data_IF_938857977682
#
_entry.id   IF_938857977682
#
_cell.length_a   1.000
_cell.length_b   1.000
_cell.length_c   1.000
_cell.angle_alpha   90.00
_cell.angle_beta   90.00
_cell.angle_gamma   90.00
#
_symmetry.space_group_name_H-M   'P 1'
#
loop_
_entity.id
_entity.type
_entity.pdbx_description
1 polymer ?
#
# COMPACT_ATOMS: atom_id res chain seq x y z
N UNK A 1 40.80 71.93 13.83
CA UNK A 1 40.91 70.90 13.57
C UNK A 1 39.98 69.59 13.69
N UNK A 2 38.90 68.95 12.88
CA UNK A 2 37.64 67.71 12.82
C UNK A 2 38.08 66.91 13.14
N UNK A 3 37.41 66.02 14.11
CA UNK A 3 38.18 64.53 14.72
C UNK A 3 36.80 63.90 13.93
N UNK A 4 37.32 62.83 13.00
CA UNK A 4 36.45 62.33 12.10
C UNK A 4 36.53 60.68 13.11
N UNK A 5 34.50 60.95 13.51
CA UNK A 5 34.54 59.71 14.27
C UNK A 5 33.56 58.72 13.30
N UNK A 6 34.17 57.79 13.05
CA UNK A 6 34.03 56.77 11.85
C UNK A 6 32.68 55.56 12.64
N UNK A 7 32.00 55.82 11.82
CA UNK A 7 30.91 54.57 12.77
C UNK A 7 30.85 53.29 12.16
N UNK A 8 30.72 52.54 12.98
CA UNK A 8 30.93 51.10 13.81
C UNK A 8 29.88 50.58 12.50
N UNK A 9 30.48 49.99 11.25
CA UNK A 9 28.84 49.23 10.27
C UNK A 9 29.06 47.70 11.20
N UNK A 10 28.21 47.86 12.14
CA UNK A 10 27.72 46.26 12.45
C UNK A 10 27.84 45.71 11.04
N UNK A 11 28.65 44.97 10.39
CA UNK A 11 28.13 43.79 9.39
C UNK A 11 27.61 43.02 10.01
N UNK A 12 26.28 43.22 10.19
CA UNK A 12 25.44 42.06 10.25
C UNK A 12 25.38 40.84 9.06
N UNK A 13 26.33 39.91 9.59
CA UNK A 13 26.21 39.09 8.17
C UNK A 13 24.74 38.13 8.49
N UNK A 14 24.09 38.33 8.02
CA UNK A 14 22.87 37.65 7.44
C UNK A 14 23.51 36.52 6.92
N UNK A 15 23.54 35.54 7.56
CA UNK A 15 23.66 33.89 7.50
C UNK A 15 22.07 33.48 6.98
N UNK A 16 21.96 33.85 5.99
CA UNK A 16 20.96 33.19 4.74
C UNK A 16 21.56 31.94 4.86
N UNK A 17 20.53 31.47 6.09
CA UNK A 17 20.55 29.81 6.17
C UNK A 17 19.71 29.88 4.84
N UNK A 18 19.88 29.46 3.59
CA UNK A 18 19.35 28.44 2.91
C UNK A 18 18.60 27.45 3.39
N UNK A 19 17.72 27.87 3.30
CA UNK A 19 16.34 26.75 3.60
C UNK A 19 16.49 26.40 2.29
N UNK A 20 17.27 25.19 2.18
CA UNK A 20 16.69 24.42 1.32
C UNK A 20 15.37 24.31 1.10
N UNK A 21 14.72 24.42 0.12
CA UNK A 21 13.25 24.46 0.10
C UNK A 21 13.94 22.48 -0.50
N UNK A 22 13.31 21.72 0.47
CA UNK A 22 12.92 19.91 0.30
C UNK A 22 12.60 20.22 -0.91
N UNK A 23 13.05 19.96 -2.29
CA UNK A 23 12.45 19.71 -3.47
C UNK A 23 11.47 18.62 -3.17
N UNK A 24 10.12 18.91 -3.65
CA UNK A 24 8.96 17.84 -3.64
C UNK A 24 9.45 16.98 -4.34
N UNK A 25 10.71 16.41 -4.71
CA UNK A 25 11.01 14.70 -4.88
C UNK A 25 9.60 13.74 -4.42
N UNK A 26 9.17 13.23 -5.52
CA UNK A 26 7.79 12.06 -5.73
C UNK A 26 8.34 11.61 -4.47
N UNK A 27 7.73 11.61 -3.10
CA UNK A 27 7.85 10.92 -1.95
C UNK A 27 6.84 10.12 -1.45
N UNK A 28 7.92 9.06 -1.90
CA UNK A 28 6.86 7.64 -0.83
C UNK A 28 7.05 7.13 -0.04
N UNK A 29 6.07 6.92 0.40
CA UNK A 29 6.19 6.06 1.65
C UNK A 29 5.33 4.13 1.88
N UNK A 30 5.70 3.18 2.40
CA UNK A 30 4.71 2.26 2.34
C UNK A 30 4.78 2.21 4.23
N UNK A 31 3.17 2.19 4.52
CA UNK A 31 2.53 1.75 5.89
C UNK A 31 2.15 0.41 6.16
N UNK A 32 3.15 -0.42 6.82
CA UNK A 32 2.18 -1.79 7.03
C UNK A 32 1.48 -2.40 8.47
N UNK A 33 0.69 -2.16 8.63
CA UNK A 33 0.16 -2.69 9.63
C UNK A 33 -0.33 -3.70 9.99
N UNK A 34 0.08 -4.58 11.19
CA UNK A 34 0.31 -6.25 11.39
C UNK A 34 -1.50 -6.23 12.21
N UNK A 35 -1.93 -5.13 12.95
CA UNK A 35 -3.38 -5.45 13.40
C UNK A 35 -4.32 -5.50 12.58
N UNK A 36 -4.34 -4.82 11.39
CA UNK A 36 -5.21 -4.81 10.51
C UNK A 36 -4.75 -5.54 8.78
N UNK A 37 -3.36 -5.90 8.74
CA UNK A 37 -3.05 -7.00 8.12
C UNK A 37 -3.03 -5.91 6.38
N UNK A 38 -2.71 -4.72 6.73
CA UNK A 38 -2.71 -3.56 5.58
C UNK A 38 -1.70 -3.41 4.77
N UNK A 39 -1.60 -2.76 3.92
CA UNK A 39 -0.42 -2.03 3.23
C UNK A 39 -1.40 -0.86 2.77
N UNK A 40 -0.46 0.25 3.33
CA UNK A 40 -0.75 1.45 2.57
C UNK A 40 0.24 2.21 1.84
N UNK A 41 0.33 2.74 0.83
CA UNK A 41 1.39 2.91 -0.41
C UNK A 41 1.17 4.56 -0.03
N UNK A 42 2.02 5.48 -0.03
CA UNK A 42 1.69 6.70 -0.38
C UNK A 42 2.53 7.22 -1.07
N UNK A 43 2.21 8.16 -2.02
CA UNK A 43 2.57 8.91 -3.20
C UNK A 43 2.38 10.30 -2.83
N UNK A 44 3.86 11.46 -2.48
CA UNK A 44 3.28 12.84 -2.63
C UNK A 44 2.29 13.31 -1.28
N UNK A 45 3.05 12.31 -0.22
CA UNK A 45 2.10 12.49 1.25
C UNK A 45 0.44 12.33 0.92
N UNK A 46 -0.12 11.74 -0.40
CA UNK A 46 -1.08 11.40 -0.40
C UNK A 46 -1.14 9.85 -0.44
N UNK A 47 -2.59 9.22 0.44
CA UNK A 47 -3.00 7.56 0.28
C UNK A 47 -2.95 7.29 -1.12
N UNK A 48 -1.98 6.85 -1.84
CA UNK A 48 -1.75 6.10 -3.50
C UNK A 48 -2.93 5.34 -3.49
N UNK A 49 -2.40 3.96 -2.70
CA UNK A 49 -3.13 2.42 -2.79
C UNK A 49 -3.20 1.76 -1.24
N UNK A 50 -4.29 1.05 -1.01
CA UNK A 50 -4.49 0.63 0.16
C UNK A 50 -4.37 -1.10 -0.39
N UNK A 51 -3.60 -2.48 0.00
CA UNK A 51 -3.51 -3.50 -0.25
C UNK A 51 -4.16 -3.83 1.24
N UNK A 52 -4.55 -4.81 1.06
CA UNK A 52 -4.75 -6.48 1.96
C UNK A 52 -3.87 -7.16 2.00
N UNK A 53 -3.13 -7.39 2.73
CA UNK A 53 -1.62 -8.38 3.04
C UNK A 53 -1.64 -9.74 3.84
N UNK A 54 -0.85 -10.48 4.22
CA UNK A 54 -0.52 -11.47 4.85
C UNK A 54 0.70 -11.14 5.79
N UNK A 55 0.37 -11.20 7.49
CA UNK A 55 1.80 -10.68 8.00
C UNK A 55 1.75 -12.14 9.07
N UNK A 56 3.28 -12.56 9.92
CA UNK A 56 3.45 -13.22 10.39
C UNK A 56 2.42 -13.63 11.47
N UNK A 57 2.30 -15.31 11.59
CA UNK A 57 1.61 -15.46 12.63
C UNK A 57 2.01 -15.67 13.69
N UNK A 58 2.75 -15.23 14.31
CA UNK A 58 3.17 -14.43 15.57
C UNK A 58 3.18 -12.65 15.55
N UNK A 59 3.20 -12.23 16.67
CA UNK A 59 3.60 -10.59 16.20
C UNK A 59 5.00 -10.45 16.05
N UNK A 60 6.26 -11.65 16.61
CA UNK A 60 7.63 -11.22 16.37
C UNK A 60 8.26 -11.83 15.43
N UNK A 61 7.12 -12.37 14.49
CA UNK A 61 8.16 -12.75 13.15
C UNK A 61 8.00 -12.06 11.79
N UNK A 62 7.27 -10.96 11.59
CA UNK A 62 7.54 -9.72 11.19
C UNK A 62 7.75 -8.87 11.76
N UNK A 63 9.07 -8.14 11.89
CA UNK A 63 9.92 -7.09 12.59
C UNK A 63 9.15 -5.78 12.46
N UNK A 64 8.73 -5.32 13.49
CA UNK A 64 8.49 -3.71 13.83
C UNK A 64 9.59 -2.48 13.08
N UNK A 65 9.39 -1.76 12.87
CA UNK A 65 10.26 -0.82 12.83
C UNK A 65 10.31 0.16 11.81
N UNK A 66 11.05 1.00 11.35
CA UNK A 66 11.09 1.96 9.96
C UNK A 66 12.42 0.75 9.52
N UNK A 67 12.54 0.84 7.94
CA UNK A 67 12.85 0.11 6.97
C UNK A 67 12.91 1.14 5.51
N UNK A 68 13.47 0.30 4.99
CA UNK A 68 13.43 0.57 3.27
C UNK A 68 13.62 -0.40 2.52
N UNK A 69 13.00 -0.06 1.08
CA UNK A 69 12.92 -1.02 -0.05
C UNK A 69 14.61 -0.90 -0.30
N UNK A 70 15.29 -2.24 -0.76
CA UNK A 70 16.86 -2.22 -0.96
C UNK A 70 16.52 -2.61 -2.62
N UNK A 71 15.97 -3.73 -2.42
CA UNK A 71 15.95 -4.27 -3.77
C UNK A 71 14.55 -5.11 -4.52
N UNK A 72 14.58 -4.87 -5.53
CA UNK A 72 13.32 -5.45 -6.09
C UNK A 72 13.60 -6.71 -7.26
N UNK A 73 13.57 -7.79 -7.42
CA UNK A 73 13.62 -9.14 -8.06
C UNK A 73 12.02 -9.79 -8.62
N UNK A 74 11.98 -9.93 -9.87
CA UNK A 74 10.84 -10.74 -11.20
C UNK A 74 11.04 -11.92 -10.67
N UNK A 75 10.46 -12.61 -10.07
CA UNK A 75 10.02 -14.42 -10.23
C UNK A 75 10.99 -14.56 -9.66
N UNK A 76 11.43 -14.58 -7.94
CA UNK A 76 12.77 -15.04 -7.45
C UNK A 76 12.17 -16.46 -6.89
N UNK A 77 13.64 -17.75 -7.10
CA UNK A 77 13.88 -18.80 -6.82
C UNK A 77 13.34 -18.92 -5.88
N UNK A 78 12.65 -20.28 -4.85
CA UNK A 78 12.26 -20.71 -3.97
C UNK A 78 13.58 -21.65 -3.60
N UNK A 79 14.67 -21.16 -3.13
CA UNK A 79 15.95 -21.88 -2.85
C UNK A 79 15.31 -23.10 -2.12
N UNK A 80 14.65 -23.17 -0.60
CA UNK A 80 14.41 -23.51 0.31
C UNK A 80 13.92 -25.13 0.24
N UNK A 81 13.08 -25.12 -1.39
CA UNK A 81 12.32 -26.16 -1.81
C UNK A 81 12.52 -26.38 -3.28
N UNK A 82 13.66 -25.56 -3.46
CA UNK A 82 14.31 -25.81 -5.88
C UNK A 82 13.83 -25.59 -6.25
N UNK A 83 12.11 -24.59 -5.81
CA UNK A 83 10.92 -24.53 -7.23
C UNK A 83 11.51 -23.00 -7.73
N UNK A 84 11.76 -23.39 -9.12
CA UNK A 84 12.04 -22.41 -9.72
C UNK A 84 11.18 -20.86 -9.93
N UNK A 85 11.85 -19.93 -10.15
CA UNK A 85 11.17 -18.25 -10.49
C UNK A 85 10.26 -18.73 -11.66
N UNK A 86 8.79 -17.95 -10.94
CA UNK A 86 8.11 -17.74 -12.10
C UNK A 86 6.75 -19.25 -11.70
N UNK A 87 7.26 -20.34 -11.81
CA UNK A 87 6.50 -21.57 -10.92
C UNK A 87 5.23 -21.03 -10.58
N UNK A 88 3.91 -21.58 -10.92
CA UNK A 88 2.92 -21.19 -9.79
C UNK A 88 3.00 -21.88 -8.59
N UNK A 89 3.45 -22.76 -8.28
CA UNK A 89 3.96 -22.99 -6.67
C UNK A 89 4.34 -22.40 -6.22
N UNK A 90 5.18 -21.18 -6.53
CA UNK A 90 6.40 -20.88 -5.73
C UNK A 90 5.39 -19.93 -4.57
N UNK A 91 6.26 -20.08 -3.08
CA UNK A 91 5.53 -19.30 -2.47
C UNK A 91 5.55 -17.92 -2.23
N UNK A 92 6.41 -17.58 -2.98
CA UNK A 92 7.38 -15.93 -3.07
C UNK A 92 6.50 -15.51 -4.28
N UNK A 93 5.67 -15.78 -4.96
CA UNK A 93 4.99 -15.21 -6.40
C UNK A 93 5.66 -14.97 -7.39
N UNK A 94 4.99 -13.29 -7.96
CA UNK A 94 5.67 -13.23 -8.63
C UNK A 94 6.44 -12.20 -9.28
N UNK A 95 6.69 -11.32 -7.85
CA UNK A 95 7.52 -10.20 -7.31
C UNK A 95 7.85 -10.31 -6.10
N UNK A 96 8.89 -9.81 -5.43
CA UNK A 96 10.14 -9.59 -4.34
C UNK A 96 10.49 -8.36 -4.49
N UNK A 97 10.09 -7.96 -3.04
CA UNK A 97 10.48 -6.36 -2.86
C UNK A 97 11.12 -6.47 -1.47
N UNK A 98 12.70 -6.61 -1.41
CA UNK A 98 13.22 -6.83 -0.24
C UNK A 98 13.41 -5.90 0.36
N UNK A 99 13.10 -6.15 1.32
CA UNK A 99 13.37 -4.94 3.04
C UNK A 99 14.64 -5.22 3.33
N UNK A 100 15.03 -4.32 4.74
CA UNK A 100 16.58 -4.10 5.77
C UNK A 100 15.95 -4.21 6.77
N UNK A 101 14.71 -5.50 7.59
CA UNK A 101 15.33 -5.36 8.87
C UNK A 101 16.49 -5.88 9.34
N UNK A 102 17.03 -5.76 10.34
CA UNK A 102 18.35 -6.55 11.05
C UNK A 102 19.48 -6.66 10.00
N UNK A 103 19.70 -5.69 9.26
CA UNK A 103 21.03 -5.87 8.03
C UNK A 103 20.62 -6.69 7.33
N UNK A 104 19.49 -7.98 7.01
CA UNK A 104 19.32 -8.86 6.37
C UNK A 104 19.54 -8.07 4.38
N UNK A 105 19.89 -7.23 3.76
CA UNK A 105 19.83 -6.84 2.80
C UNK A 105 18.94 -6.99 1.70
N UNK A 106 17.73 -7.39 2.14
CA UNK A 106 16.48 -7.34 1.00
C UNK A 106 16.66 -9.38 0.94
N UNK A 107 17.13 -9.75 1.35
CA UNK A 107 17.33 -11.22 0.90
C UNK A 107 16.45 -12.06 1.88
N UNK A 108 16.11 -11.58 3.13
CA UNK A 108 14.90 -12.57 4.93
C UNK A 108 13.85 -11.79 3.99
N UNK A 109 13.86 -10.59 4.10
CA UNK A 109 12.37 -10.24 4.65
C UNK A 109 11.78 -8.99 3.47
N UNK A 110 10.45 -9.59 3.09
CA UNK A 110 10.52 -8.95 1.75
C UNK A 110 8.69 -8.71 1.48
N UNK A 111 8.37 -7.59 1.07
CA UNK A 111 6.56 -7.77 0.18
C UNK A 111 7.17 -8.26 -0.78
N UNK A 112 6.30 -9.53 -1.13
CA UNK A 112 6.11 -10.52 -1.99
C UNK A 112 4.75 -10.96 -2.35
N UNK A 113 4.34 -11.54 -3.75
CA UNK A 113 3.54 -12.23 -3.94
C UNK A 113 3.15 -13.79 -2.99
N UNK A 114 2.97 -14.64 -3.94
CA UNK A 114 2.33 -15.16 -3.27
C UNK A 114 1.37 -17.10 -4.19
N UNK A 115 1.71 -17.68 -3.41
CA UNK A 115 0.78 -18.89 -4.32
C UNK A 115 -0.20 -19.65 -3.40
N UNK A 116 -0.80 -18.84 -2.26
CA UNK A 116 -2.14 -19.17 -1.67
C UNK A 116 -2.69 -17.72 -1.44
N UNK A 117 -3.67 -17.08 -2.35
CA UNK A 117 -4.27 -16.39 -1.77
C UNK A 117 -5.47 -16.05 -0.62
N UNK A 118 -5.97 -17.34 -0.53
CA UNK A 118 -6.73 -17.37 1.04
C UNK A 118 -5.77 -17.02 1.96
N UNK A 119 -4.46 -16.96 2.06
CA UNK A 119 -3.43 -16.57 3.12
C UNK A 119 -3.79 -14.59 3.32
N UNK A 120 -4.34 -14.00 2.55
CA UNK A 120 -3.85 -12.21 2.53
C UNK A 120 -5.11 -12.21 3.50
N UNK A 121 -4.92 -11.15 4.19
CA UNK A 121 -5.45 -10.85 5.36
C UNK A 121 -5.39 -11.34 6.67
N UNK A 122 -4.84 -11.93 6.56
CA UNK A 122 -4.66 -13.34 7.99
C UNK A 122 -3.23 -13.38 8.41
N UNK A 123 -2.71 -13.47 9.65
CA UNK A 123 -1.54 -13.74 10.61
C UNK A 123 -0.73 -15.26 10.38
N UNK A 124 -0.40 -15.47 9.19
CA UNK A 124 0.05 -16.70 8.88
C UNK A 124 1.48 -17.15 7.56
N UNK A 125 2.33 -15.73 7.96
CA UNK A 125 3.50 -15.81 7.39
C UNK A 125 4.37 -16.60 8.18
N UNK A 126 5.70 -16.65 8.07
CA UNK A 126 6.97 -17.01 8.73
C UNK A 126 8.01 -15.44 9.13
N UNK A 127 7.18 -14.31 8.24
CA UNK A 127 7.34 -13.46 8.88
C UNK A 127 7.90 -11.83 7.46
N UNK A 128 7.45 -12.34 6.44
CA UNK A 128 7.75 -11.91 5.26
C UNK A 128 5.89 -11.16 4.75
N UNK A 129 5.73 -10.28 3.91
CA UNK A 129 4.35 -9.29 3.77
C UNK A 129 4.14 -9.96 2.70
N UNK A 130 2.64 -10.86 2.73
CA UNK A 130 2.28 -11.70 1.39
C UNK A 130 1.04 -10.59 0.69
N UNK A 131 1.17 -10.50 -0.65
CA UNK A 131 0.54 -9.59 -1.14
C UNK A 131 -0.60 -10.43 -2.33
N UNK A 132 -1.55 -10.01 -3.06
CA UNK A 132 -2.09 -10.62 -4.20
C UNK A 132 -0.77 -10.41 -5.47
N UNK A 133 -0.57 -11.61 -6.60
CA UNK A 133 0.01 -11.46 -7.33
C UNK A 133 -0.39 -10.25 -8.53
N UNK A 134 -1.49 -10.09 -8.30
CA UNK A 134 -1.86 -9.35 -9.51
C UNK A 134 -1.75 -7.69 -8.83
N UNK A 135 -2.07 -7.45 -7.51
CA UNK A 135 -1.95 -6.31 -7.00
C UNK A 135 0.06 -6.13 -6.67
N UNK A 136 0.53 -6.64 -6.53
CA UNK A 136 1.79 -6.60 -6.26
C UNK A 136 2.65 -6.40 -7.51
N UNK A 137 2.08 -7.16 -9.04
CA UNK A 137 2.89 -6.43 -10.03
C UNK A 137 2.59 -5.26 -10.47
N UNK A 138 1.52 -4.76 -10.55
CA UNK A 138 0.99 -3.09 -10.09
C UNK A 138 2.15 -2.21 -9.17
N UNK A 139 1.99 -2.79 -8.11
CA UNK A 139 2.95 -1.72 -6.67
C UNK A 139 4.75 -2.06 -7.26
N UNK A 140 4.78 -3.38 -7.67
CA UNK A 140 6.16 -3.34 -7.87
C UNK A 140 6.61 -2.27 -9.37
N UNK A 141 5.86 -2.39 -10.16
CA UNK A 141 6.08 -1.12 -11.37
C UNK A 141 6.34 0.10 -10.63
N UNK A 142 5.54 0.61 -9.39
CA UNK A 142 5.33 1.70 -9.10
C UNK A 142 6.36 2.16 -8.12
N UNK A 143 6.29 1.49 -7.14
CA UNK A 143 7.43 1.38 -6.02
C UNK A 143 8.87 1.72 -6.48
N UNK A 144 9.81 2.50 -5.73
CA UNK A 144 11.15 2.88 -6.26
C UNK A 144 11.71 2.22 -4.61
N UNK A 145 13.26 2.26 -5.21
CA UNK A 145 14.09 1.55 -4.16
C UNK A 145 14.51 2.52 -3.62
N UNK A 146 14.80 2.03 -1.91
CA UNK A 146 15.09 3.25 -0.91
C UNK A 146 13.69 3.54 -0.54
N UNK A 147 12.71 3.68 -1.06
CA UNK A 147 11.41 4.34 -0.22
C UNK A 147 11.06 3.45 1.05
N UNK A 148 11.01 4.50 1.85
CA UNK A 148 10.55 4.30 3.35
C UNK A 148 9.30 3.20 3.64
N UNK A 149 9.37 2.05 4.56
CA UNK A 149 8.51 1.22 4.77
C UNK A 149 8.52 1.47 6.58
N UNK A 150 7.35 1.53 6.90
CA UNK A 150 7.13 1.74 8.59
C UNK A 150 6.43 0.34 8.38
N UNK A 151 6.43 -0.71 9.43
CA UNK A 151 5.96 -1.46 10.23
C UNK A 151 5.36 -1.58 11.56
N UNK A 152 4.13 -1.65 11.83
CA UNK A 152 3.83 -1.54 13.24
C UNK A 152 2.69 -2.37 13.32
N UNK A 153 2.18 -2.49 14.68
CA UNK A 153 0.78 -2.66 15.13
C UNK A 153 0.41 -1.57 15.76
N UNK A 154 -0.80 -1.42 15.11
CA UNK A 154 -1.52 -0.28 16.31
C UNK A 154 -2.86 -0.09 15.46
N UNK A 155 -4.08 0.40 16.53
CA UNK A 155 -5.07 0.62 16.40
C UNK A 155 -5.40 2.15 15.53
N UNK A 156 -4.26 2.72 15.59
CA UNK A 156 -4.55 4.21 14.75
C UNK A 156 -4.81 4.26 13.21
N UNK A 157 -4.76 4.99 12.93
CA UNK A 157 -5.27 5.04 11.36
C UNK A 157 -3.64 5.57 10.42
N UNK A 158 -3.73 4.89 9.82
CA UNK A 158 -2.43 5.38 8.89
C UNK A 158 -1.75 6.59 8.33
N UNK A 159 -2.44 7.73 8.73
CA UNK A 159 -1.85 8.86 8.66
C UNK A 159 -1.58 9.41 9.73
N UNK A 160 -1.72 8.83 11.01
CA UNK A 160 -1.83 9.22 12.34
C UNK A 160 -0.49 8.38 12.69
N UNK A 161 -0.45 7.06 11.94
CA UNK A 161 0.98 6.59 12.17
C UNK A 161 2.09 7.38 11.24
N UNK A 162 2.02 7.97 10.30
CA UNK A 162 2.76 8.44 8.90
C UNK A 162 3.55 9.89 9.83
N UNK A 163 2.38 10.64 10.78
CA UNK A 163 2.76 11.66 11.33
C UNK A 163 3.72 11.16 12.59
N UNK A 164 2.87 10.38 13.48
CA UNK A 164 4.17 10.26 14.34
C UNK A 164 5.55 9.68 13.87
N UNK A 165 5.53 9.52 12.52
CA UNK A 165 7.12 9.26 11.89
C UNK A 165 7.49 9.51 11.34
N UNK A 166 7.08 11.26 11.29
CA UNK A 166 7.44 12.24 10.99
C UNK A 166 6.97 13.17 9.42
N UNK A 167 6.16 12.28 8.50
CA UNK A 167 5.81 12.47 7.94
C UNK A 167 4.50 13.35 7.42
N UNK A 168 4.27 14.80 6.97
CA UNK A 168 3.36 15.37 6.73
C UNK A 168 1.94 15.23 5.93
N UNK A 169 0.90 14.24 6.41
CA UNK A 169 0.10 13.52 5.37
C UNK A 169 -0.95 14.40 6.27
N UNK A 170 -0.97 15.64 7.13
CA UNK A 170 -2.42 16.10 7.03
C UNK A 170 -2.88 16.98 5.93
N UNK A 171 -2.29 17.26 5.03
CA UNK A 171 -2.49 17.85 3.80
C UNK A 171 -3.50 17.37 2.53
N UNK A 172 -3.47 16.16 2.76
CA UNK A 172 -4.17 15.13 1.88
C UNK A 172 -5.65 15.01 2.10
N UNK A 173 -6.43 15.84 2.23
CA UNK A 173 -7.73 15.81 2.23
C UNK A 173 -7.95 16.14 0.90
N UNK A 174 -9.18 15.91 -0.17
CA UNK A 174 -9.65 16.11 -1.25
C UNK A 174 -8.67 16.17 -2.52
N UNK A 175 -9.59 15.57 -3.03
CA UNK A 175 -9.78 15.36 -4.68
C UNK A 175 -8.34 15.56 -5.74
N UNK A 176 -8.08 14.66 -6.71
CA UNK A 176 -7.54 14.61 -8.56
C UNK A 176 -6.16 15.04 -8.07
N UNK A 177 -6.03 13.74 -8.04
CA UNK A 177 -4.67 13.36 -9.10
C UNK A 177 -5.19 11.90 -9.66
N UNK A 178 -4.70 11.57 -11.09
CA UNK A 178 -5.18 10.60 -11.44
C UNK A 178 -3.72 9.27 -11.53
N UNK A 179 -3.93 7.79 -10.95
CA UNK A 179 -2.97 7.38 -12.04
C UNK A 179 -3.57 5.99 -11.96
N UNK A 180 -3.70 5.68 -13.16
CA UNK A 180 -3.51 4.01 -13.67
C UNK A 180 -2.66 3.32 -13.68
N UNK A 181 -2.84 2.08 -13.27
CA UNK A 181 -2.26 0.96 -13.29
C UNK A 181 -3.01 -0.56 -12.99
N UNK A 182 -4.01 -0.74 -12.77
CA UNK A 182 -4.90 -1.94 -13.07
C UNK A 182 -6.47 -1.47 -12.56
N UNK A 183 -7.17 -1.40 -14.00
CA UNK A 183 -8.90 -1.23 -13.76
C UNK A 183 -9.45 -3.11 -14.17
N UNK A 184 -10.29 -3.24 -13.64
CA UNK A 184 -10.93 -4.33 -13.67
C UNK A 184 -12.04 -3.82 -14.54
N UNK A 185 -12.29 -4.36 -15.78
CA UNK A 185 -13.31 -4.19 -16.56
C UNK A 185 -13.62 -5.80 -17.57
N UNK A 186 -14.58 -5.75 -17.74
CA UNK A 186 -15.59 -6.99 -18.71
C UNK A 186 -14.12 -7.11 -19.73
N UNK A 187 -13.82 -8.79 -19.42
CA UNK A 187 -12.87 -9.89 -19.50
C UNK A 187 -11.72 -9.34 -18.59
N UNK A 188 -11.40 -9.01 -17.82
CA UNK A 188 -10.39 -9.03 -16.53
C UNK A 188 -10.68 -10.41 -16.02
N UNK A 189 -9.58 -11.09 -15.73
CA UNK A 189 -8.96 -12.33 -14.63
C UNK A 189 -8.56 -12.19 -13.48
N UNK A 190 -9.02 -13.27 -12.39
CA UNK A 190 -7.76 -13.52 -11.52
C UNK A 190 -8.30 -12.90 -10.06
N UNK A 191 -7.18 -13.07 -9.13
CA UNK A 191 -7.53 -12.90 -7.69
C UNK A 191 -7.99 -11.47 -7.35
N UNK A 192 -7.32 -10.64 -8.09
CA UNK A 192 -8.26 -9.16 -7.83
C UNK A 192 -9.59 -8.68 -7.75
N UNK A 193 -9.47 -10.06 -9.08
CA UNK A 193 -11.32 -9.73 -9.63
C UNK A 193 -12.30 -10.32 -8.54
N UNK A 194 -11.61 -11.50 -8.06
CA UNK A 194 -12.27 -11.90 -6.98
C UNK A 194 -12.52 -11.06 -5.63
N UNK A 195 -11.37 -10.89 -5.66
CA UNK A 195 -11.44 -9.81 -4.22
C UNK A 195 -12.49 -8.86 -4.56
N UNK A 196 -12.84 -8.32 -5.47
CA UNK A 196 -13.87 -6.93 -5.80
C UNK A 196 -14.87 -7.81 -5.88
N UNK A 197 -15.12 -8.73 -6.21
CA UNK A 197 -16.82 -9.45 -6.73
C UNK A 197 -16.88 -9.88 -4.78
N UNK A 198 -16.04 -10.41 -4.16
CA UNK A 198 -16.08 -10.66 -2.56
C UNK A 198 -16.51 -8.95 -2.16
N UNK A 199 -16.00 -7.97 -2.44
CA UNK A 199 -16.21 -6.55 -1.51
C UNK A 199 -17.58 -6.37 -2.06
N UNK A 200 -17.74 -6.08 -2.88
CA UNK A 200 -18.77 -5.47 -3.88
C UNK A 200 -19.96 -6.72 -2.84
N UNK A 201 -19.96 -7.99 -3.12
CA UNK A 201 -20.90 -8.78 -2.15
C UNK A 201 -21.09 -8.62 -1.09
N UNK A 202 -20.09 -8.46 -0.39
CA UNK A 202 -20.13 -8.41 0.91
C UNK A 202 -21.17 -6.85 1.29
N UNK A 203 -20.28 -5.69 0.79
CA UNK A 203 -21.59 -4.92 0.80
C UNK A 203 -22.16 -4.60 0.13
N UNK A 204 -23.23 -5.68 0.08
CA UNK A 204 -24.34 -6.00 -0.32
C UNK A 204 -24.82 -5.15 -2.22
N UNK A 205 -23.73 -5.53 -3.06
CA UNK A 205 -23.75 -5.21 -4.54
C UNK A 205 -23.71 -7.28 -4.81
N UNK A 206 -24.80 -7.40 -5.25
CA UNK A 206 -24.43 -8.81 -5.69
C UNK A 206 -23.90 -8.96 -7.25
N UNK A 207 -22.94 -9.92 -7.37
CA UNK A 207 -22.46 -9.78 -8.11
C UNK A 207 -22.37 -11.22 -8.99
N UNK A 208 -23.72 -12.01 -8.38
CA UNK A 208 -24.29 -13.03 -9.22
C UNK A 208 -22.75 -14.74 -8.94
N UNK A 209 -21.95 -14.56 -8.02
CA UNK A 209 -20.92 -15.20 -7.79
C UNK A 209 -19.72 -14.71 -7.39
N UNK A 210 -18.65 -15.58 -7.00
CA UNK A 210 -17.05 -14.83 -7.05
C UNK A 210 -15.90 -16.12 -7.80
N UNK A 211 -16.01 -15.56 -8.83
CA UNK A 211 -15.58 -16.37 -10.21
C UNK A 211 -13.80 -16.01 -10.67
N UNK A 212 -13.52 -14.96 -10.16
CA UNK A 212 -12.55 -14.23 -10.25
C UNK A 212 -12.46 -13.79 -12.07
N UNK A 213 -13.47 -13.67 -12.29
CA UNK A 213 -14.11 -13.11 -13.92
C UNK A 213 -15.08 -12.34 -14.01
N UNK A 214 -14.32 -10.84 -14.63
CA UNK A 214 -15.50 -9.81 -14.60
C UNK A 214 -16.12 -9.96 -15.89
N UNK A 215 -17.20 -10.22 -15.55
CA UNK A 215 -18.63 -10.51 -16.33
C UNK A 215 -19.66 -9.61 -16.66
N UNK A 216 -20.85 -9.58 -16.77
CA UNK A 216 -21.70 -8.78 -16.90
C UNK A 216 -22.22 -8.33 -15.63
N UNK A 217 -22.87 -9.83 -15.04
CA UNK A 217 -22.60 -9.53 -13.87
C UNK A 217 -22.12 -8.82 -12.38
N UNK A 218 -20.75 -8.62 -12.60
CA UNK A 218 -19.42 -7.60 -11.56
C UNK A 218 -20.13 -6.16 -12.46
N UNK A 219 -19.73 -5.93 -13.79
CA UNK A 219 -19.88 -4.57 -14.40
C UNK A 219 -21.06 -4.00 -13.79
N UNK A 220 -21.96 -4.78 -13.74
CA UNK A 220 -23.92 -4.09 -13.30
C UNK A 220 -23.53 -3.97 -11.44
N UNK A 221 -22.86 -4.81 -10.90
CA UNK A 221 -22.99 -4.91 -9.50
C UNK A 221 -22.05 -3.25 -9.41
N UNK A 222 -20.61 -3.35 -10.00
CA UNK A 222 -19.30 -2.16 -9.69
C UNK A 222 -20.38 -1.14 -10.62
N UNK A 223 -21.62 -0.26 -11.05
CA UNK A 223 -22.27 0.00 -11.87
C UNK A 223 -23.00 0.67 -10.46
N UNK A 224 -23.62 0.11 -9.86
CA UNK A 224 -24.53 0.33 -8.87
C UNK A 224 -23.61 1.00 -8.02
N UNK A 225 -22.95 -0.27 -7.09
CA UNK A 225 -21.53 0.90 -6.34
C UNK A 225 -21.31 2.22 -6.66
N UNK A 226 -20.92 2.24 -8.07
CA UNK A 226 -20.02 3.95 -8.19
C UNK A 226 -21.48 4.69 -8.38
N UNK A 227 -22.55 4.06 -8.84
CA UNK A 227 -23.93 5.22 -8.53
C UNK A 227 -24.22 5.40 -6.87
N UNK A 228 -24.23 4.40 -6.24
CA UNK A 228 -24.58 4.63 -4.28
C UNK A 228 -23.25 5.47 -4.05
N UNK A 229 -22.24 5.94 -4.25
CA UNK A 229 -20.88 6.21 -3.87
C UNK A 229 -20.59 7.60 -4.40
N UNK A 230 -21.16 8.26 -5.42
CA UNK A 230 -21.01 9.39 -5.79
C UNK A 230 -19.73 9.47 -6.88
N UNK A 231 -19.48 8.13 -7.62
CA UNK A 231 -18.00 7.93 -8.55
C UNK A 231 -18.67 7.86 -10.01
N UNK A 232 -17.42 7.97 -10.92
CA UNK A 232 -18.36 7.74 -12.30
C UNK A 232 -18.55 6.25 -12.42
N UNK A 233 -20.03 6.81 -12.97
CA UNK A 233 -20.47 5.23 -13.34
C UNK A 233 -20.32 4.34 -14.87
N UNK A 234 -19.10 4.34 -15.00
CA UNK A 234 -18.48 3.45 -16.26
C UNK A 234 -18.74 1.62 -15.97
N UNK A 235 -18.72 1.36 -15.23
CA UNK A 235 -18.69 0.06 -14.66
C UNK A 235 -17.46 -0.58 -14.77
N UNK A 236 -16.39 0.27 -14.36
CA UNK A 236 -15.10 -0.16 -14.40
C UNK A 236 -14.46 0.01 -13.22
N UNK A 237 -14.24 -1.07 -12.74
CA UNK A 237 -13.39 -0.86 -10.98
C UNK A 237 -12.10 -0.53 -11.50
N UNK A 238 -11.79 0.91 -11.76
CA UNK A 238 -10.92 1.89 -11.33
C UNK A 238 -10.29 1.88 -10.11
N UNK A 239 -9.04 2.67 -9.95
CA UNK A 239 -8.47 2.87 -8.55
C UNK A 239 -9.89 3.27 -7.45
N UNK A 240 -10.29 4.54 -7.70
CA UNK A 240 -11.07 4.98 -6.99
C UNK A 240 -12.12 4.18 -6.62
N UNK A 241 -12.79 3.36 -7.29
CA UNK A 241 -13.71 2.16 -7.46
C UNK A 241 -13.17 1.35 -6.38
N UNK A 242 -12.55 0.57 -6.35
CA UNK A 242 -11.26 -0.22 -5.89
C UNK A 242 -10.81 0.40 -4.40
N UNK A 243 -10.90 1.61 -4.18
CA UNK A 243 -10.02 2.18 -3.30
C UNK A 243 -11.16 1.95 -2.16
N UNK A 244 -12.45 2.89 -3.08
CA UNK A 244 -13.80 2.96 -2.04
C UNK A 244 -14.12 1.72 -1.63
N UNK A 245 -14.40 0.73 -2.66
CA UNK A 245 -14.50 -0.79 -1.77
C UNK A 245 -13.67 -1.47 -1.09
N UNK A 246 -12.64 -1.08 -1.14
CA UNK A 246 -11.70 -1.84 -0.11
C UNK A 246 -12.10 -0.86 1.48
N UNK A 247 -12.11 0.70 1.22
CA UNK A 247 -12.08 1.20 2.52
C UNK A 247 -13.56 0.66 3.42
N UNK A 248 -14.51 0.40 2.82
CA UNK A 248 -15.97 0.64 2.88
C UNK A 248 -16.33 -1.05 3.34
N UNK A 249 -15.66 -1.85 2.93
CA UNK A 249 -15.11 -3.26 3.68
C UNK A 249 -14.43 -3.49 4.51
N UNK A 250 -13.42 -2.74 4.77
CA UNK A 250 -12.26 -2.82 6.13
C UNK A 250 -13.45 -2.53 7.25
N UNK A 251 -14.31 -0.87 7.16
CA UNK A 251 -15.09 -0.24 7.82
C UNK A 251 -16.25 -1.27 8.54
N UNK A 252 -16.73 -1.81 7.34
CA UNK A 252 -17.93 -2.66 7.30
C UNK A 252 -17.38 -3.57 8.58
N UNK A 253 -16.16 -4.79 8.48
CA UNK A 253 -15.54 -5.70 9.45
C UNK A 253 -15.13 -5.05 10.53
N UNK A 254 -14.87 -4.19 10.65
CA UNK A 254 -14.01 -3.27 11.86
C UNK A 254 -15.59 -3.26 13.14
N UNK A 255 -17.01 -2.75 12.17
CA UNK A 255 -18.20 -2.45 13.40
C UNK A 255 -18.56 -4.02 13.86
N UNK A 256 -18.64 -4.83 12.79
CA UNK A 256 -18.78 -6.47 13.14
C UNK A 256 -18.64 -7.07 14.44
N UNK A 257 -16.67 -6.76 14.74
CA UNK A 257 -16.36 -7.25 15.58
C UNK A 257 -16.82 -6.99 16.63
N UNK A 258 -17.35 -5.57 17.40
CA UNK A 258 -17.89 -4.85 18.71
C UNK A 258 -19.43 -5.70 19.04
N UNK A 259 -19.70 -6.56 18.02
CA UNK A 259 -21.03 -7.29 18.22
C UNK A 259 -20.59 -8.83 18.59
N UNK A 260 -19.74 -9.04 18.94
CA UNK A 260 -19.52 -10.66 19.19
C UNK A 260 -19.00 -10.87 20.63
N UNK A 261 -19.12 -9.68 21.45
CA UNK A 261 -18.50 -10.28 23.05
C UNK A 261 -20.02 -10.03 23.49
#
# INVERSE_FOLDING_TARGET
MKKLMTPFVILFLLFLFKVSEVSADDEQLVIINKTQNQLVFYENNRVSEIYDVATGATADLTPEGEFKVINKIVDRPYYKEEIPGGDPSNPLGRRWIGINPFGTNGNTYAIHGNNNPNSIGYNVSAGCIRMHNEEIESFFEELEVDTPVIITSSDQSFDKIGEEHGYDLTGASSSTVISTHAKFTNGSHGEGVEMLQRRLTILGYDTKGIDGSFGPATNEAVKAFQQDHDLEVDGIADRETRKKTSLLFVSLLQDHSQVME
#
